data_IF_502219956879
#
_entry.id   IF_502219956879
#
_cell.length_a   1.000
_cell.length_b   1.000
_cell.length_c   1.000
_cell.angle_alpha   90.00
_cell.angle_beta   90.00
_cell.angle_gamma   90.00
#
_symmetry.space_group_name_H-M   'P 1'
#
loop_
_entity.id
_entity.type
_entity.pdbx_description
1 polymer ?
#
# COMPACT_ATOMS: atom_id res chain seq x y z
N UNK A 1 -13.42 -30.97 -8.20
CA UNK A 1 -12.86 -30.07 -8.61
C UNK A 1 -12.67 -28.82 -8.61
N UNK A 2 -12.63 -28.12 -7.15
CA UNK A 2 -12.37 -26.49 -6.62
C UNK A 2 -11.59 -26.62 -5.53
N UNK A 3 -10.81 -27.86 -5.14
CA UNK A 3 -10.38 -27.62 -4.03
C UNK A 3 -8.91 -27.28 -3.72
N UNK A 4 -7.96 -27.68 -5.09
CA UNK A 4 -6.86 -27.20 -5.44
C UNK A 4 -6.53 -25.81 -5.81
N UNK A 5 -7.61 -24.56 -5.52
CA UNK A 5 -6.93 -23.44 -6.12
C UNK A 5 -7.07 -22.92 -4.90
N UNK A 6 -7.60 -22.67 -3.51
CA UNK A 6 -7.68 -21.83 -2.76
C UNK A 6 -6.12 -21.57 -1.96
N UNK A 7 -5.28 -22.98 -1.90
CA UNK A 7 -4.26 -23.11 -0.76
C UNK A 7 -2.68 -22.35 -2.22
N UNK A 8 -2.79 -21.76 -3.12
CA UNK A 8 -2.18 -21.34 -3.92
C UNK A 8 -2.09 -19.48 -3.58
N UNK A 9 -3.48 -19.45 -3.51
CA UNK A 9 -3.72 -18.28 -3.24
C UNK A 9 -3.59 -17.44 -1.96
N UNK A 10 -3.41 -18.49 -0.93
CA UNK A 10 -3.26 -17.79 0.52
C UNK A 10 -1.56 -17.05 0.73
N UNK A 11 -0.70 -18.51 0.19
CA UNK A 11 0.62 -18.32 0.36
C UNK A 11 0.84 -17.09 -1.03
N UNK A 12 0.52 -16.79 -1.62
CA UNK A 12 0.32 -15.53 -2.91
C UNK A 12 -0.04 -14.24 -1.99
N UNK A 13 -1.47 -14.44 -1.09
CA UNK A 13 -1.32 -13.14 -0.18
C UNK A 13 -1.02 -12.84 0.43
N UNK A 14 -0.38 -13.79 1.31
CA UNK A 14 0.59 -13.83 2.33
C UNK A 14 2.19 -13.21 2.24
N UNK A 15 2.19 -13.85 0.87
CA UNK A 15 3.70 -12.83 0.08
C UNK A 15 3.56 -11.49 0.21
N UNK A 16 2.46 -10.65 0.20
CA UNK A 16 1.95 -9.42 -0.36
C UNK A 16 2.21 -8.38 0.96
N UNK A 17 1.71 -8.95 2.02
CA UNK A 17 2.42 -7.95 3.30
C UNK A 17 3.53 -7.79 3.49
N UNK A 18 4.50 -7.06 4.08
CA UNK A 18 5.75 -6.45 3.47
C UNK A 18 6.50 -6.86 2.59
N UNK A 19 5.56 -6.46 1.63
CA UNK A 19 6.32 -6.01 0.10
C UNK A 19 6.24 -4.64 0.38
N UNK A 20 7.34 -4.35 -0.18
CA UNK A 20 7.43 -2.79 -0.76
C UNK A 20 6.73 -2.53 -1.93
N UNK A 21 5.78 -0.97 -2.24
CA UNK A 21 4.97 -0.99 -3.45
C UNK A 21 4.94 0.44 -3.72
N UNK A 22 5.60 0.63 -4.97
CA UNK A 22 5.85 2.10 -5.61
C UNK A 22 4.49 2.83 -6.00
N UNK A 23 3.93 4.15 -4.90
CA UNK A 23 2.66 4.38 -4.61
C UNK A 23 2.66 6.08 -5.14
N UNK A 24 1.99 6.41 -5.74
CA UNK A 24 1.32 7.75 -6.23
C UNK A 24 0.68 8.49 -5.26
N UNK A 25 1.36 9.59 -5.15
CA UNK A 25 0.30 10.21 -3.26
C UNK A 25 -0.48 11.36 -4.01
N UNK A 26 -1.77 11.32 -3.84
CA UNK A 26 -2.97 12.05 -4.60
C UNK A 26 -3.02 13.19 -3.55
N UNK A 27 -2.81 12.98 -1.80
CA UNK A 27 -3.15 13.72 -1.11
C UNK A 27 -2.56 13.66 0.40
N UNK A 28 -2.02 14.44 0.84
CA UNK A 28 -1.32 14.22 2.22
C UNK A 28 -2.11 15.10 3.48
N UNK A 29 -2.70 14.47 4.00
CA UNK A 29 -3.44 14.92 5.58
C UNK A 29 -2.37 15.07 6.69
N UNK A 30 -1.58 16.60 6.70
CA UNK A 30 -0.89 17.26 7.78
C UNK A 30 -1.13 17.17 9.11
N UNK A 31 -2.34 17.06 8.97
CA UNK A 31 -2.98 17.22 10.84
C UNK A 31 -2.96 16.04 11.43
N UNK A 32 -3.16 14.79 10.68
CA UNK A 32 -3.42 13.48 10.80
C UNK A 32 -2.00 12.72 10.99
N UNK A 33 -1.02 13.58 9.66
CA UNK A 33 0.22 12.60 9.60
C UNK A 33 0.40 11.51 8.79
N UNK A 34 -1.05 12.27 7.95
CA UNK A 34 -1.19 10.14 6.68
C UNK A 34 -1.18 10.98 5.22
N UNK A 35 -1.00 9.97 4.58
CA UNK A 35 -1.11 10.75 3.16
C UNK A 35 -1.85 9.30 2.46
N UNK A 36 -2.71 10.22 1.50
CA UNK A 36 -3.66 9.08 0.27
C UNK A 36 -2.78 8.69 -1.00
N UNK A 37 -2.46 7.62 -1.38
CA UNK A 37 -1.77 7.31 -2.35
C UNK A 37 -2.52 5.83 -3.06
N UNK A 38 -2.11 5.81 -4.42
CA UNK A 38 -3.00 5.51 -5.31
C UNK A 38 -1.75 4.12 -5.55
N UNK A 39 -1.90 2.87 -5.97
CA UNK A 39 -0.57 2.40 -6.67
C UNK A 39 -0.39 2.05 -7.81
N UNK A 40 0.99 2.16 -8.56
CA UNK A 40 1.07 2.15 -9.98
C UNK A 40 0.72 1.30 -11.05
N UNK A 41 0.61 -0.09 -9.89
CA UNK A 41 0.29 -1.23 -11.15
C UNK A 41 -0.59 -1.93 -10.86
N UNK A 42 -2.12 -1.36 -10.61
CA UNK A 42 -3.52 -1.43 -10.26
C UNK A 42 -3.65 -2.44 -11.68
N UNK A 43 -3.65 -3.37 -11.36
CA UNK A 43 -4.43 -4.98 -12.44
C UNK A 43 -5.67 -4.35 -11.18
N UNK A 44 -7.16 -4.94 -11.90
CA UNK A 44 -8.38 -4.64 -10.87
C UNK A 44 -8.83 -5.22 -9.91
N UNK A 45 -7.88 -6.13 -8.79
CA UNK A 45 -8.26 -6.86 -7.78
C UNK A 45 -7.71 -6.09 -6.66
N UNK A 46 -7.26 -5.00 -6.22
CA UNK A 46 -6.57 -3.86 -5.49
C UNK A 46 -7.29 -3.18 -5.39
N UNK A 47 -8.67 -2.22 -5.14
CA UNK A 47 -9.23 -1.53 -5.74
C UNK A 47 -9.06 -0.70 -4.42
N UNK A 48 -8.35 -1.03 -3.24
CA UNK A 48 -8.10 -0.09 -2.12
C UNK A 48 -7.13 0.98 -2.53
N UNK A 49 -7.62 2.08 -1.41
CA UNK A 49 -6.93 3.42 -1.33
C UNK A 49 -5.35 2.79 -0.26
N UNK A 50 -4.31 3.50 -0.63
CA UNK A 50 -3.62 2.91 0.27
C UNK A 50 -3.23 4.24 1.39
N UNK A 51 -3.52 3.85 2.40
CA UNK A 51 -3.00 4.93 3.63
C UNK A 51 -1.60 4.81 3.85
N UNK A 52 -0.65 5.94 4.06
CA UNK A 52 0.62 6.11 4.46
C UNK A 52 0.95 6.30 5.73
N UNK A 53 1.17 6.05 6.60
CA UNK A 53 1.56 6.20 8.06
C UNK A 53 2.89 7.25 8.32
N UNK A 54 2.89 8.31 9.07
CA UNK A 54 4.16 8.90 9.14
C UNK A 54 4.55 9.85 7.70
N UNK A 55 3.42 10.11 7.16
CA UNK A 55 3.59 11.18 5.83
C UNK A 55 4.12 12.45 6.43
N UNK A 56 4.29 12.97 7.17
CA UNK A 56 4.80 14.44 7.05
C UNK A 56 5.95 15.40 6.11
N UNK A 57 6.59 14.12 5.88
CA UNK A 57 7.56 14.79 4.46
C UNK A 57 7.10 14.64 3.21
N UNK A 58 6.19 13.86 3.18
CA UNK A 58 5.72 13.21 1.40
C UNK A 58 4.38 14.57 1.43
N UNK A 59 4.80 14.46 -0.07
CA UNK A 59 3.98 15.88 -0.87
C UNK A 59 3.33 14.81 -1.87
N UNK A 60 1.89 15.61 -2.10
CA UNK A 60 0.79 15.18 -3.42
C UNK A 60 2.18 15.54 -4.64
N UNK A 61 1.56 14.30 -5.49
CA UNK A 61 2.34 14.07 -6.51
C UNK A 61 3.70 13.37 -6.53
N UNK A 62 3.72 12.97 -5.26
CA UNK A 62 5.37 12.48 -4.88
C UNK A 62 5.00 10.97 -5.34
N UNK A 63 6.06 10.28 -6.06
CA UNK A 63 6.68 8.76 -5.76
C UNK A 63 6.72 8.50 -5.13
N UNK A 64 6.76 7.65 -4.22
CA UNK A 64 6.90 7.33 -3.00
C UNK A 64 6.84 5.68 -2.81
N UNK A 65 7.94 5.04 -2.41
CA UNK A 65 7.84 3.70 -1.99
C UNK A 65 7.79 2.99 -0.54
N UNK A 66 6.96 2.47 -0.31
CA UNK A 66 6.00 2.31 0.57
C UNK A 66 5.55 0.47 0.94
N UNK A 67 5.99 -0.01 2.53
CA UNK A 67 5.56 -1.29 2.77
C UNK A 67 4.25 -1.13 3.15
N UNK A 68 3.77 -2.39 2.67
CA UNK A 68 2.29 -2.48 3.26
C UNK A 68 2.52 -3.50 4.27
N UNK A 69 2.20 -3.05 5.70
CA UNK A 69 2.57 -3.30 6.66
C UNK A 69 1.07 -4.25 6.88
N UNK A 70 -0.02 -3.81 7.27
CA UNK A 70 -1.06 -3.80 7.56
C UNK A 70 -2.55 -3.92 6.08
N UNK A 71 -3.69 -4.21 6.33
CA UNK A 71 -4.32 -4.42 5.08
C UNK A 71 -5.85 -4.46 6.24
N UNK A 72 -6.58 -3.66 5.81
CA UNK A 72 -8.20 -3.49 6.69
C UNK A 72 -9.09 -4.24 5.38
N UNK A 73 -10.32 -4.00 5.53
CA UNK A 73 -11.49 -4.80 4.62
C UNK A 73 -11.29 -4.47 3.39
N UNK A 74 -11.26 -3.01 3.00
CA UNK A 74 -10.96 -2.27 1.70
C UNK A 74 -9.85 -1.23 1.60
N UNK A 75 -8.93 -1.28 3.11
CA UNK A 75 -7.62 -0.25 2.59
C UNK A 75 -6.50 -0.94 3.02
N UNK A 76 -5.59 -0.28 2.38
CA UNK A 76 -4.04 -0.80 2.72
C UNK A 76 -3.51 0.41 3.28
N UNK A 77 -2.53 -0.43 4.81
CA UNK A 77 -2.10 0.34 5.69
C UNK A 77 -0.76 0.46 5.07
N UNK A 78 0.09 1.27 4.78
CA UNK A 78 1.78 1.20 4.63
C UNK A 78 2.56 2.43 5.07
N UNK A 79 3.68 2.13 5.45
CA UNK A 79 4.54 3.19 6.38
C UNK A 79 5.86 3.28 4.72
N UNK A 80 5.75 4.82 4.54
CA UNK A 80 7.14 5.13 3.80
C UNK A 80 8.19 4.32 4.10
N UNK A 81 8.96 3.54 3.63
CA UNK A 81 10.37 3.12 3.44
C UNK A 81 11.09 4.22 3.30
N UNK A 82 11.83 4.77 4.53
CA UNK A 82 12.30 6.08 4.73
C UNK A 82 13.56 5.80 3.71
N UNK A 83 13.24 6.88 2.77
CA UNK A 83 14.07 7.43 1.84
C UNK A 83 15.52 7.81 2.79
N UNK A 84 16.23 6.95 3.09
CA UNK A 84 17.93 7.42 3.98
C UNK A 84 18.10 8.68 3.28
N UNK A 85 18.59 9.72 3.87
CA UNK A 85 19.25 11.07 3.06
C UNK A 85 20.24 10.84 2.61
#
# INVERSE_FOLDING_TARGET
>A
LMERAQEVSVKRLAQKVGRTIQVLVDDVRKDENQAIARSRWDAPDIDGQVIIDNAGNIKPGDLVEVIVNDTDAYDLFATPLEAKK
#
